data_IF_162524212297
#
_entry.id   IF_162524212297
#
_cell.length_a   1.000
_cell.length_b   1.000
_cell.length_c   1.000
_cell.angle_alpha   90.00
_cell.angle_beta   90.00
_cell.angle_gamma   90.00
#
_symmetry.space_group_name_H-M   'P 1'
#
loop_
_entity.id
_entity.type
_entity.pdbx_description
1 polymer ?
#
# COMPACT_ATOMS: atom_id res chain seq x y z
N UNK A 1 -14.31 -6.22 2.99
CA UNK A 1 -13.21 -7.48 2.33
C UNK A 1 -11.98 -6.78 2.22
N UNK A 2 -10.66 -7.75 3.16
CA UNK A 2 -10.07 -7.35 3.27
C UNK A 2 -8.85 -8.39 2.44
N UNK A 3 -8.20 -7.94 1.19
CA UNK A 3 -7.90 -8.77 0.72
C UNK A 3 -6.39 -9.05 1.03
N UNK A 4 -5.47 -9.88 1.32
CA UNK A 4 -3.94 -10.31 1.53
C UNK A 4 -2.97 -10.07 0.20
N UNK A 5 -2.27 -9.49 0.10
CA UNK A 5 -1.17 -9.68 -0.80
C UNK A 5 -1.69 -9.66 -1.81
N UNK A 6 -2.47 -8.38 -2.40
CA UNK A 6 -3.36 -8.43 -3.84
C UNK A 6 -2.38 -7.88 -4.30
N UNK A 7 -2.38 -8.46 -6.01
CA UNK A 7 -1.34 -8.20 -7.13
C UNK A 7 -2.06 -7.31 -8.03
N UNK A 8 -2.01 -6.27 -8.13
CA UNK A 8 -2.22 -5.18 -9.58
C UNK A 8 -1.06 -4.84 -10.35
N UNK A 9 -1.52 -4.64 -11.66
CA UNK A 9 -0.68 -4.71 -12.88
C UNK A 9 -0.53 -3.47 -13.04
N UNK A 10 0.74 -2.68 -12.54
CA UNK A 10 0.51 -1.11 -13.02
C UNK A 10 1.43 -0.85 -14.39
N UNK A 11 1.88 0.69 -14.35
CA UNK A 11 3.05 0.87 -15.12
C UNK A 11 3.59 2.05 -14.50
N UNK A 12 5.58 1.75 -14.73
CA UNK A 12 6.17 2.23 -14.46
C UNK A 12 7.11 2.70 -15.61
N UNK A 13 7.34 4.05 -16.31
CA UNK A 13 8.17 4.60 -17.22
C UNK A 13 8.09 4.06 -18.51
N UNK A 14 6.30 3.66 -18.27
CA UNK A 14 6.08 2.95 -19.98
C UNK A 14 6.18 1.25 -20.11
N UNK A 15 6.24 0.62 -18.77
CA UNK A 15 6.61 -0.85 -18.82
C UNK A 15 5.50 -1.43 -17.75
N UNK A 16 4.65 -2.27 -17.92
CA UNK A 16 4.38 -3.35 -16.82
C UNK A 16 5.09 -3.63 -15.85
N UNK A 17 4.44 -3.00 -14.35
CA UNK A 17 4.74 -3.21 -13.48
C UNK A 17 4.15 -3.66 -12.51
N UNK A 18 4.43 -4.84 -12.09
CA UNK A 18 3.28 -5.78 -10.83
C UNK A 18 3.78 -5.17 -9.58
N UNK A 19 2.62 -4.80 -8.67
CA UNK A 19 2.90 -3.99 -7.57
C UNK A 19 1.79 -5.28 -6.68
N UNK A 20 2.53 -5.48 -5.28
CA UNK A 20 1.35 -6.07 -4.61
C UNK A 20 1.39 -5.59 -3.01
N UNK A 21 0.60 -4.94 -2.72
CA UNK A 21 0.18 -4.32 -1.22
C UNK A 21 0.31 -5.25 -0.38
N UNK A 22 0.13 -5.46 1.04
CA UNK A 22 0.12 -5.93 2.01
C UNK A 22 -1.45 -6.65 2.30
N UNK A 23 -2.49 -5.42 2.57
CA UNK A 23 -3.75 -5.15 2.48
C UNK A 23 -4.52 -4.25 1.71
N UNK A 24 -5.55 -4.84 0.72
CA UNK A 24 -6.13 -3.38 0.53
C UNK A 24 -7.79 -3.93 0.98
N UNK A 25 -8.48 -3.21 1.07
CA UNK A 25 -9.90 -3.33 1.98
C UNK A 25 -10.71 -2.79 0.90
N UNK A 26 -11.71 -3.06 0.73
CA UNK A 26 -12.72 -3.20 -0.18
C UNK A 26 -14.05 -2.98 0.48
N UNK A 27 -14.97 -1.68 0.26
CA UNK A 27 -16.01 -1.56 0.13
C UNK A 27 -16.93 -1.69 -1.05
N UNK A 28 -17.59 -2.83 -0.81
CA UNK A 28 -19.14 -2.63 -2.41
C UNK A 28 -17.78 -2.92 -3.34
N UNK A 29 -16.93 -3.41 -3.47
CA UNK A 29 -15.57 -3.48 -4.49
C UNK A 29 -14.86 -2.86 -4.83
N UNK A 30 -15.12 -1.15 -3.78
CA UNK A 30 -14.10 -0.43 -4.21
C UNK A 30 -13.11 -0.29 -3.49
N UNK A 31 -11.92 -0.39 -3.77
CA UNK A 31 -10.75 -0.26 -3.13
C UNK A 31 -10.70 1.23 -2.08
N UNK A 32 -11.03 1.16 -0.55
CA UNK A 32 -10.72 2.14 -0.02
C UNK A 32 -9.52 2.36 1.06
N UNK A 33 -9.12 1.30 1.23
CA UNK A 33 -7.75 1.40 1.85
C UNK A 33 -6.89 0.13 1.44
N UNK A 34 -5.18 1.29 2.01
CA UNK A 34 -4.19 -0.10 1.72
C UNK A 34 -3.31 0.24 3.04
N UNK A 35 -3.20 -1.02 3.10
CA UNK A 35 -1.56 -1.02 4.66
C UNK A 35 -1.12 -1.88 3.59
N UNK A 36 0.61 -1.24 4.14
CA UNK A 36 1.61 -1.79 4.12
C UNK A 36 2.65 -2.07 5.37
N UNK A 37 2.95 -2.98 5.45
CA UNK A 37 3.60 -3.19 6.64
C UNK A 37 5.15 -4.05 6.84
N UNK A 38 5.81 -3.50 7.96
CA UNK A 38 7.36 -3.88 8.15
C UNK A 38 7.28 -4.99 8.96
N UNK A 39 8.21 -5.75 8.98
CA UNK A 39 8.51 -6.71 10.70
C UNK A 39 9.55 -6.08 11.48
N UNK A 40 8.25 -6.33 12.52
CA UNK A 40 8.92 -5.44 13.89
C UNK A 40 9.68 -5.82 14.81
N UNK A 41 10.67 -7.27 13.86
CA UNK A 41 12.10 -7.78 14.71
C UNK A 41 12.93 -7.11 13.66
N UNK A 42 13.11 -6.72 12.33
CA UNK A 42 14.13 -5.79 11.43
C UNK A 42 14.27 -4.46 12.79
N UNK A 43 15.61 -4.23 13.25
CA UNK A 43 16.22 -3.37 13.97
C UNK A 43 16.02 -1.63 13.09
N UNK A 44 16.40 -2.43 11.69
CA UNK A 44 16.22 -2.01 10.73
C UNK A 44 14.61 -0.64 10.44
N UNK A 45 13.86 -1.48 10.25
CA UNK A 45 12.66 -1.37 9.70
C UNK A 45 12.01 0.04 10.20
N UNK A 46 11.82 0.62 8.91
CA UNK A 46 11.70 2.14 9.91
C UNK A 46 10.43 2.72 8.77
N UNK A 47 9.31 2.41 9.94
CA UNK A 47 7.81 3.42 9.26
C UNK A 47 8.18 4.00 7.99
N UNK A 48 9.35 4.77 7.35
CA UNK A 48 9.07 5.66 6.96
C UNK A 48 9.86 4.56 4.63
N UNK A 49 10.16 3.28 5.11
CA UNK A 49 10.20 1.92 4.32
C UNK A 49 8.81 1.94 3.29
N UNK A 50 7.86 1.49 4.57
CA UNK A 50 6.44 1.54 4.62
C UNK A 50 5.92 2.66 3.63
N UNK A 51 6.09 4.06 3.87
CA UNK A 51 5.96 5.07 3.32
C UNK A 51 6.27 5.25 2.01
N UNK A 52 7.74 5.12 1.61
CA UNK A 52 8.44 5.15 0.21
C UNK A 52 7.67 3.82 -0.50
N UNK A 53 7.23 2.80 -0.06
CA UNK A 53 6.71 1.80 -0.85
C UNK A 53 5.45 2.22 -1.41
N UNK A 54 4.35 2.69 -0.14
CA UNK A 54 3.41 3.65 -0.70
C UNK A 54 3.40 4.65 -1.79
N UNK A 55 4.17 5.59 -1.67
CA UNK A 55 5.01 6.42 -2.64
C UNK A 55 5.10 5.36 -4.43
N UNK A 56 5.82 4.79 -4.19
CA UNK A 56 5.96 4.01 -5.71
C UNK A 56 4.50 3.12 -6.16
N UNK A 57 3.73 3.15 -5.18
CA UNK A 57 2.04 2.36 -5.37
C UNK A 57 1.40 3.42 -6.10
N UNK A 58 1.74 4.85 -5.54
CA UNK A 58 0.64 6.07 -6.27
C UNK A 58 1.30 6.19 -7.49
N UNK A 59 2.77 6.04 -7.95
CA UNK A 59 3.33 5.72 -9.11
C UNK A 59 2.63 4.96 -10.33
N UNK A 60 3.00 4.04 -9.69
CA UNK A 60 2.48 2.74 -10.33
C UNK A 60 1.50 2.24 -10.90
N UNK A 61 0.90 2.16 -9.38
CA UNK A 61 -0.94 1.14 -10.18
C UNK A 61 -1.97 2.83 -8.99
N UNK A 62 -1.99 3.84 -10.19
CA UNK A 62 -2.88 4.97 -9.80
C UNK A 62 -3.97 4.86 -9.80
N UNK A 63 -5.01 3.83 -10.48
CA UNK A 63 -5.91 3.27 -10.26
C UNK A 63 -6.51 2.65 -9.17
N UNK A 64 -5.46 1.84 -8.47
CA UNK A 64 -5.66 1.76 -6.67
C UNK A 64 -6.33 2.40 -5.62
N UNK A 65 -6.09 4.04 -6.30
CA UNK A 65 -6.20 5.19 -5.62
C UNK A 65 -7.20 5.54 -5.36
N UNK A 66 -7.94 6.34 -6.64
CA UNK A 66 -9.15 6.89 -7.42
C UNK A 66 -10.02 6.57 -6.00
N UNK A 67 -10.46 5.80 -5.34
CA UNK A 67 -11.80 5.62 -3.89
C UNK A 67 -10.53 5.39 -2.98
N UNK A 68 -9.58 5.39 -2.90
CA UNK A 68 -8.98 5.60 -1.59
C UNK A 68 -9.10 6.73 -0.76
N UNK A 69 -9.57 6.27 0.96
CA UNK A 69 -9.74 7.32 1.45
C UNK A 69 -8.78 7.17 2.64
N UNK A 70 -8.26 6.05 3.10
CA UNK A 70 -6.88 5.47 3.99
C UNK A 70 -5.83 5.05 3.56
N UNK A 71 -4.86 5.33 3.90
CA UNK A 71 -3.26 4.95 3.65
C UNK A 71 -2.50 4.67 5.23
N UNK A 72 -2.48 3.33 5.30
CA UNK A 72 -2.26 3.14 6.58
C UNK A 72 -0.67 2.28 6.55
N UNK A 73 0.26 2.76 7.56
CA UNK A 73 1.65 2.53 7.39
C UNK A 73 1.81 1.57 8.65
N UNK A 74 2.27 0.34 8.92
CA UNK A 74 3.14 -0.25 10.05
C UNK A 74 4.38 -0.72 9.97
N UNK A 75 5.59 -0.79 11.38
CA UNK A 75 6.34 -1.66 11.46
C UNK A 75 5.79 -3.06 12.68
N UNK A 76 4.95 -2.74 13.02
CA UNK A 76 4.40 -3.43 13.83
C UNK A 76 4.60 -2.93 15.68
N UNK A 77 5.43 -1.95 15.63
CA UNK A 77 5.24 -0.97 17.17
C UNK A 77 4.30 0.08 16.74
N UNK A 78 4.82 0.68 15.98
CA UNK A 78 4.24 2.26 15.60
C UNK A 78 2.61 1.84 13.86
N UNK A 79 1.92 2.37 13.93
CA UNK A 79 1.34 2.98 13.09
C UNK A 79 1.35 4.30 12.43
N UNK A 80 1.09 4.80 11.44
CA UNK A 80 0.71 6.19 11.07
C UNK A 80 -0.46 5.44 10.07
N UNK A 81 -1.69 6.91 9.95
CA UNK A 81 -2.62 6.65 9.29
C UNK A 81 -2.92 7.69 8.34
N UNK A 82 -2.84 7.90 7.14
CA UNK A 82 -2.99 9.44 6.18
C UNK A 82 -4.02 9.50 5.29
N UNK A 83 -4.60 10.30 4.45
CA UNK A 83 -5.28 10.48 3.48
C UNK A 83 -4.12 11.00 2.27
N UNK A 84 -4.68 10.86 0.78
CA UNK A 84 -3.84 11.23 -0.42
C UNK A 84 -3.60 12.68 -0.79
#
# INVERSE_FOLDING_TARGET
LAVRQFSVNGVTNGEIDNRRPDIVVFLNGLPISLLELKNPADTKADVWRAYNQVQTYKQAIKDLFVFNESLIISDGTEAYIGSL
#
